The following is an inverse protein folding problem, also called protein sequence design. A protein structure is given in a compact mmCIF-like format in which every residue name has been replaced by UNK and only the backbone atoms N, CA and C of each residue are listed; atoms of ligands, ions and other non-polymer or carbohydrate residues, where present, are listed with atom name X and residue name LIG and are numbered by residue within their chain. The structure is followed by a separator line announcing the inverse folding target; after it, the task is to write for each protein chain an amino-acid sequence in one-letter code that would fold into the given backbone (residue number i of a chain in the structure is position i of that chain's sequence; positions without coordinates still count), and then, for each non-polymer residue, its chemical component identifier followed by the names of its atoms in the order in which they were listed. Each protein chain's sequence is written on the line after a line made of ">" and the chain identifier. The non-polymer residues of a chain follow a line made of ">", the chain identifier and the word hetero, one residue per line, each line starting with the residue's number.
data_IF_014501949641
#
_entry.id   IF_014501949641
#
_cell.length_a   1.000
_cell.length_b   1.000
_cell.length_c   1.000
_cell.angle_alpha   90.00
_cell.angle_beta   90.00
_cell.angle_gamma   90.00
#
_symmetry.space_group_name_H-M   'P 1'
#
loop_
_entity.id
_entity.type
_entity.pdbx_description
1 polymer ?
#
# COMPACT_ATOMS: atom_id res chain seq x y z
N UNK A 1 -38.76 50.11 -3.10
CA UNK A 1 -39.30 48.62 -3.26
C UNK A 1 -38.80 47.31 -2.37
N UNK A 2 -39.72 46.71 -1.68
CA UNK A 2 -39.67 45.71 -1.31
C UNK A 2 -39.86 44.30 -2.17
N UNK A 3 -38.92 43.39 -2.56
CA UNK A 3 -39.80 41.99 -3.79
C UNK A 3 -40.08 41.47 -2.66
N UNK A 4 -40.79 40.51 -3.16
CA UNK A 4 -42.11 39.51 -2.49
C UNK A 4 -41.53 37.96 -2.52
N UNK A 5 -41.01 37.42 -1.74
CA UNK A 5 -40.57 36.50 -1.60
C UNK A 5 -41.77 35.46 -1.64
N UNK A 6 -41.46 34.44 -2.61
CA UNK A 6 -41.74 33.52 -2.99
C UNK A 6 -42.30 32.17 -2.09
N UNK A 7 -43.53 31.47 -2.55
CA UNK A 7 -43.40 30.29 -1.66
C UNK A 7 -42.77 29.40 -1.18
N UNK A 8 -42.77 28.67 -0.28
CA UNK A 8 -42.13 27.72 -0.04
C UNK A 8 -42.65 26.33 -0.19
N UNK A 9 -43.18 25.45 -1.10
CA UNK A 9 -43.53 24.36 -1.54
C UNK A 9 -43.35 23.23 -0.43
N UNK A 10 -44.38 22.82 0.58
CA UNK A 10 -43.75 21.96 1.31
C UNK A 10 -43.97 20.41 0.60
N UNK A 11 -43.54 20.01 0.54
CA UNK A 11 -43.42 18.13 -0.09
C UNK A 11 -44.06 17.34 0.69
N UNK A 12 -44.84 16.25 0.34
CA UNK A 12 -45.43 15.82 1.29
C UNK A 12 -44.63 14.15 1.83
N UNK A 13 -44.60 13.87 3.32
CA UNK A 13 -43.95 12.67 3.36
C UNK A 13 -44.13 11.12 2.54
N UNK A 14 -42.91 10.90 1.80
CA UNK A 14 -42.90 9.57 1.25
C UNK A 14 -42.91 8.60 2.35
N UNK A 15 -44.02 7.88 2.12
CA UNK A 15 -43.92 6.72 2.98
C UNK A 15 -43.13 5.28 2.79
N UNK A 16 -42.01 5.70 3.30
CA UNK A 16 -41.13 4.67 3.17
C UNK A 16 -41.29 3.29 3.63
N UNK A 17 -42.22 2.37 2.93
CA UNK A 17 -42.41 1.12 3.15
C UNK A 17 -41.37 0.38 2.26
N UNK A 18 -40.38 0.24 3.75
CA UNK A 18 -39.68 -1.31 3.23
C UNK A 18 -40.21 -2.50 2.93
N UNK A 19 -40.37 -3.24 1.83
CA UNK A 19 -40.97 -4.42 1.83
C UNK A 19 -39.50 -5.46 2.06
N UNK A 20 -40.43 -6.43 2.88
CA UNK A 20 -39.54 -7.61 3.57
C UNK A 20 -38.10 -8.06 2.82
N UNK A 21 -36.95 -8.33 2.87
CA UNK A 21 -36.59 -9.59 1.91
C UNK A 21 -37.20 -10.50 2.02
N UNK A 22 -37.26 -10.90 0.50
CA UNK A 22 -37.90 -12.32 0.47
C UNK A 22 -36.73 -13.41 0.40
N UNK A 23 -36.96 -14.37 1.18
CA UNK A 23 -36.03 -15.85 1.15
C UNK A 23 -35.67 -16.13 -0.26
N UNK A 24 -34.13 -15.80 -0.65
CA UNK A 24 -34.02 -16.12 -2.09
C UNK A 24 -32.69 -16.94 -1.96
N UNK A 25 -32.93 -18.27 -1.97
CA UNK A 25 -32.59 -19.52 -2.03
C UNK A 25 -30.33 -19.62 -2.23
N UNK A 26 -30.06 -19.99 -0.60
CA UNK A 26 -28.51 -20.45 -0.88
C UNK A 26 -27.96 -20.67 -2.48
N UNK A 27 -27.58 -19.31 -2.77
CA UNK A 27 -26.43 -19.33 -3.93
C UNK A 27 -25.44 -20.26 -3.34
N UNK A 28 -24.91 -21.83 -4.10
CA UNK A 28 -23.77 -22.44 -3.70
C UNK A 28 -22.66 -21.23 -3.99
N UNK A 29 -21.31 -21.05 -3.07
CA UNK A 29 -20.14 -20.46 -3.50
C UNK A 29 -19.39 -20.88 -5.11
N UNK A 30 -19.63 -20.06 -5.72
CA UNK A 30 -18.93 -20.42 -6.99
C UNK A 30 -17.03 -20.28 -6.65
N UNK A 31 -16.37 -21.43 -7.45
CA UNK A 31 -15.37 -21.81 -6.47
C UNK A 31 -14.38 -20.66 -7.14
N UNK A 32 -13.77 -20.29 -6.36
CA UNK A 32 -12.96 -18.50 -6.43
C UNK A 32 -12.08 -19.13 -7.63
N UNK A 33 -11.89 -18.86 -8.21
CA UNK A 33 -10.81 -18.47 -8.96
C UNK A 33 -9.07 -18.12 -8.47
N UNK A 34 -8.22 -19.42 -8.54
CA UNK A 34 -6.93 -19.17 -7.78
C UNK A 34 -6.33 -17.44 -8.38
N UNK A 35 -6.12 -16.80 -7.29
CA UNK A 35 -5.53 -15.09 -7.38
C UNK A 35 -4.16 -15.55 -8.32
N UNK A 36 -3.90 -15.14 -9.24
CA UNK A 36 -2.66 -15.71 -10.25
C UNK A 36 -1.99 -14.52 -10.11
N UNK A 37 -0.86 -14.17 -9.29
CA UNK A 37 0.07 -13.23 -9.31
C UNK A 37 0.97 -12.59 -8.09
N UNK A 38 1.69 -11.99 -7.85
CA UNK A 38 2.45 -11.40 -6.94
C UNK A 38 1.66 -10.77 -6.36
N UNK A 39 1.43 -11.35 -4.84
CA UNK A 39 1.17 -10.30 -3.28
C UNK A 39 1.82 -9.12 -3.07
N UNK A 40 1.02 -7.96 -2.58
CA UNK A 40 1.83 -6.53 -2.05
C UNK A 40 1.02 -6.90 -0.91
N UNK A 41 1.58 -6.14 0.09
CA UNK A 41 1.55 -5.83 1.73
C UNK A 41 2.39 -4.28 1.57
N UNK A 42 1.16 -3.46 2.10
CA UNK A 42 1.78 -2.48 2.59
C UNK A 42 1.20 -2.11 4.39
N UNK A 43 2.39 -2.21 4.82
CA UNK A 43 1.95 -2.15 6.34
C UNK A 43 1.87 -0.92 6.85
N UNK A 44 0.98 -0.25 7.60
CA UNK A 44 1.57 1.34 7.86
C UNK A 44 0.90 1.63 9.11
N UNK A 45 1.06 2.40 9.77
CA UNK A 45 1.40 3.09 11.03
C UNK A 45 0.04 3.89 11.20
N UNK A 46 -1.11 2.49 12.46
CA UNK A 46 -2.50 3.86 12.30
C UNK A 46 -2.65 5.03 13.08
N UNK A 47 -1.50 4.79 14.41
CA UNK A 47 -1.33 6.26 15.21
C UNK A 47 -1.14 7.36 14.28
N UNK A 48 -0.30 7.00 13.53
CA UNK A 48 0.29 8.77 12.12
C UNK A 48 -0.99 8.98 11.51
N UNK A 49 -1.87 8.55 11.26
CA UNK A 49 -3.12 8.34 10.64
C UNK A 49 -2.20 7.72 9.15
N UNK A 50 -1.79 7.22 8.74
CA UNK A 50 -1.25 6.86 7.72
C UNK A 50 -1.68 5.78 6.35
N UNK A 51 -2.72 5.73 7.05
CA UNK A 51 -3.83 4.65 6.22
C UNK A 51 -4.17 5.18 4.87
N UNK A 52 -4.72 6.40 4.78
CA UNK A 52 -4.66 7.18 3.05
C UNK A 52 -3.84 6.69 2.34
N UNK A 53 -2.56 7.83 2.98
CA UNK A 53 -1.24 7.60 1.97
C UNK A 53 -1.10 6.10 1.43
N UNK A 54 -1.46 4.76 2.44
CA UNK A 54 -1.19 3.38 2.00
C UNK A 54 -2.50 3.14 0.99
N UNK A 55 -3.32 3.49 1.30
CA UNK A 55 -4.03 3.00 0.12
C UNK A 55 -4.00 3.89 -1.41
N UNK A 56 -3.62 5.20 -1.50
CA UNK A 56 -3.08 6.13 -2.26
C UNK A 56 -1.88 5.22 -2.94
N UNK A 57 -0.70 4.43 -2.23
CA UNK A 57 0.21 3.66 -3.44
C UNK A 57 -0.78 2.49 -3.66
N UNK A 58 -1.46 1.73 -2.68
CA UNK A 58 -2.44 0.70 -3.58
C UNK A 58 -2.96 1.07 -4.98
N UNK A 59 -3.61 1.85 -5.11
CA UNK A 59 -4.39 2.68 -6.03
C UNK A 59 -3.51 2.71 -7.47
N UNK A 60 -2.38 3.53 -6.64
CA UNK A 60 -0.93 3.84 -7.81
C UNK A 60 -0.78 2.33 -8.37
N UNK A 61 -0.68 1.59 -7.53
CA UNK A 61 -0.16 0.22 -8.36
C UNK A 61 -0.91 -0.74 -9.10
N UNK A 62 -2.39 -0.52 -8.22
CA UNK A 62 -3.41 -1.66 -8.84
C UNK A 62 -3.76 -0.95 -10.22
N UNK A 63 -3.50 0.48 -10.37
CA UNK A 63 -4.08 1.10 -11.93
C UNK A 63 -2.60 1.06 -12.88
N UNK A 64 -1.54 0.79 -12.13
CA UNK A 64 -0.57 0.65 -13.10
C UNK A 64 -0.61 -0.80 -13.85
N UNK A 65 -0.78 -1.90 -13.16
CA UNK A 65 -0.10 -3.52 -13.04
C UNK A 65 -1.25 -3.79 -13.09
N UNK A 66 -2.53 -3.68 -12.86
CA UNK A 66 -3.79 -4.30 -13.38
C UNK A 66 -3.98 -6.02 -12.85
N UNK A 67 -3.92 -6.68 -13.97
CA UNK A 67 -3.87 -7.87 -13.91
C UNK A 67 -2.30 -8.60 -13.35
N UNK A 68 -1.52 -7.86 -13.46
CA UNK A 68 -0.18 -8.38 -13.23
C UNK A 68 0.37 -8.59 -11.64
N UNK A 69 -0.74 -7.93 -10.85
CA UNK A 69 -0.97 -8.12 -9.16
C UNK A 69 -1.52 -8.94 -9.12
N UNK A 70 -2.06 -10.05 -8.06
CA UNK A 70 -3.29 -11.05 -7.91
C UNK A 70 -3.68 -9.96 -6.21
N UNK A 71 -3.17 -9.26 -4.92
CA UNK A 71 -3.45 -8.85 -4.33
C UNK A 71 -2.50 -7.86 -3.79
N UNK A 72 -3.19 -6.83 -3.13
CA UNK A 72 -2.63 -6.02 -2.45
C UNK A 72 -3.53 -5.78 -0.81
N UNK A 73 -2.45 -5.94 0.09
CA UNK A 73 -3.13 -5.81 1.66
C UNK A 73 -2.75 -5.04 2.20
N UNK A 74 -3.53 -3.90 2.55
CA UNK A 74 -2.99 -2.84 3.56
C UNK A 74 -3.62 -3.68 5.09
N UNK A 75 -2.17 -3.46 5.47
CA UNK A 75 -1.69 -3.91 6.69
C UNK A 75 -1.62 -3.59 8.17
N UNK A 76 -2.64 -3.35 8.73
CA UNK A 76 -2.42 -1.98 9.89
C UNK A 76 -1.30 -2.03 11.10
N UNK A 77 -0.63 -1.48 11.74
CA UNK A 77 0.65 -1.38 12.91
C UNK A 77 0.76 -0.33 13.09
N UNK A 78 1.51 -0.31 14.19
CA UNK A 78 1.96 0.85 15.01
C UNK A 78 3.37 1.26 14.68
N UNK A 79 4.51 2.13 15.78
CA UNK A 79 5.57 2.15 16.16
C UNK A 79 6.36 2.90 14.38
N UNK A 80 5.27 4.10 14.26
CA UNK A 80 5.62 4.87 13.01
C UNK A 80 6.22 3.69 11.78
N UNK A 81 6.01 2.38 11.37
CA UNK A 81 6.18 2.04 10.23
C UNK A 81 5.53 2.03 8.84
N UNK A 82 6.54 2.13 8.16
CA UNK A 82 5.55 2.33 6.61
C UNK A 82 6.47 1.58 5.92
N UNK A 83 6.05 0.37 5.28
CA UNK A 83 6.87 -0.77 4.66
C UNK A 83 6.02 -1.66 3.98
N UNK A 84 6.78 -1.61 2.46
CA UNK A 84 6.19 -1.90 1.27
C UNK A 84 6.76 -3.39 0.96
N UNK A 85 6.31 -4.58 0.76
CA UNK A 85 6.40 -5.79 0.89
C UNK A 85 6.34 -6.45 -0.51
N UNK A 86 6.47 -6.97 -1.45
CA UNK A 86 6.44 -7.95 -2.37
C UNK A 86 6.63 -9.44 -2.17
N UNK A 87 5.65 -10.00 -2.58
CA UNK A 87 6.04 -11.52 -2.75
C UNK A 87 5.59 -12.28 -3.95
N UNK A 88 6.56 -12.72 -4.66
CA UNK A 88 6.45 -12.90 -6.14
C UNK A 88 5.64 -14.48 -6.23
N UNK A 89 5.76 -15.48 -5.16
CA UNK A 89 5.09 -16.86 -5.69
C UNK A 89 3.53 -16.60 -4.65
N UNK A 90 2.69 -16.82 -5.82
CA UNK A 90 1.44 -17.06 -5.31
C UNK A 90 1.59 -17.99 -4.19
N UNK A 91 1.44 -18.15 -3.11
CA UNK A 91 1.46 -19.43 -2.14
C UNK A 91 -0.36 -19.01 -1.88
N UNK A 92 -1.18 -19.98 -2.91
CA UNK A 92 -2.43 -20.42 -2.44
C UNK A 92 -2.73 -20.95 -1.09
N UNK A 93 -2.33 -19.87 0.04
CA UNK A 93 -3.33 -20.26 1.44
C UNK A 93 -3.61 -19.08 1.80
N UNK A 94 -5.33 -18.87 1.40
CA UNK A 94 -5.93 -18.07 2.09
C UNK A 94 -5.96 -18.17 3.79
N UNK A 95 -4.91 -19.28 4.62
CA UNK A 95 -4.76 -18.94 5.72
C UNK A 95 -3.78 -17.82 6.43
N UNK A 96 -3.79 -16.82 7.08
CA UNK A 96 -3.74 -16.25 7.42
C UNK A 96 -2.19 -16.28 7.90
N UNK A 97 -1.20 -15.44 8.16
CA UNK A 97 -0.10 -15.58 8.04
C UNK A 97 0.59 -16.09 9.37
N UNK A 98 0.42 -17.34 9.49
CA UNK A 98 0.61 -18.11 10.90
C UNK A 98 2.25 -18.19 10.70
N UNK A 99 2.63 -17.25 10.57
CA UNK A 99 4.31 -17.41 10.02
C UNK A 99 5.05 -18.49 10.16
N UNK A 100 5.33 -18.86 9.28
CA UNK A 100 6.84 -19.63 8.58
C UNK A 100 6.52 -20.24 6.62
N UNK A 101 7.22 -19.38 6.18
CA UNK A 101 7.55 -19.55 4.99
C UNK A 101 7.66 -18.73 3.65
N UNK A 102 7.42 -17.29 3.16
CA UNK A 102 6.91 -17.23 2.11
C UNK A 102 8.36 -15.85 2.33
N UNK A 103 9.25 -16.05 1.82
CA UNK A 103 10.50 -14.99 1.37
C UNK A 103 9.72 -13.82 0.27
N UNK A 104 9.16 -12.78 1.25
CA UNK A 104 9.16 -11.72 0.68
C UNK A 104 10.47 -9.82 0.61
N UNK A 105 10.23 -9.61 -0.61
CA UNK A 105 11.50 -8.98 -0.77
C UNK A 105 10.81 -7.29 -0.38
N UNK A 106 11.41 -6.87 0.26
CA UNK A 106 11.90 -5.52 1.08
C UNK A 106 11.46 -4.44 0.34
N UNK A 107 10.60 -3.70 -1.41
CA UNK A 107 10.77 -2.05 -1.28
C UNK A 107 10.62 -1.31 -1.18
N UNK A 108 10.72 -0.99 0.11
CA UNK A 108 10.44 -0.56 0.52
C UNK A 108 10.32 -0.10 2.24
N UNK A 109 11.35 0.30 2.95
CA UNK A 109 10.77 1.13 4.43
C UNK A 109 11.15 2.50 4.96
N UNK A 110 10.55 3.09 5.54
CA UNK A 110 10.59 4.15 6.01
C UNK A 110 11.69 5.06 6.59
N UNK A 111 12.03 3.68 7.57
CA UNK A 111 13.30 3.47 8.26
C UNK A 111 14.68 3.92 7.20
N UNK A 112 14.64 2.84 6.76
CA UNK A 112 15.82 2.45 5.66
C UNK A 112 16.08 3.23 4.98
N UNK A 113 15.35 4.22 3.81
CA UNK A 113 15.00 4.37 3.08
C UNK A 113 14.79 6.11 2.71
N UNK A 114 14.91 6.47 4.22
CA UNK A 114 14.34 7.59 4.39
C UNK A 114 13.06 8.24 4.01
N UNK A 115 12.04 8.26 4.49
CA UNK A 115 10.79 8.80 4.52
C UNK A 115 9.67 8.28 3.46
N UNK A 116 9.02 8.82 2.84
CA UNK A 116 7.59 8.13 1.86
C UNK A 116 8.39 8.15 0.12
N UNK A 117 8.00 6.34 -0.25
CA UNK A 117 8.92 6.69 -1.60
C UNK A 117 7.46 7.60 -2.49
N UNK A 118 8.59 7.87 -3.28
CA UNK A 118 7.90 8.55 -4.32
C UNK A 118 7.39 7.67 -5.38
N UNK A 119 6.06 7.74 -6.28
CA UNK A 119 4.91 7.08 -6.58
C UNK A 119 5.39 6.46 -7.81
N UNK A 120 6.57 7.15 -8.52
CA UNK A 120 7.35 6.80 -9.57
C UNK A 120 8.82 5.67 -9.33
N UNK A 121 9.02 6.09 -8.31
CA UNK A 121 9.73 4.97 -8.01
C UNK A 121 9.43 4.13 -7.27
N UNK A 122 8.59 3.57 -6.63
CA UNK A 122 7.45 2.55 -6.06
C UNK A 122 7.06 1.91 -7.72
N UNK A 123 6.63 2.52 -8.42
CA UNK A 123 6.18 2.10 -9.36
C UNK A 123 7.13 0.72 -10.54
N UNK A 124 8.28 1.41 -10.10
CA UNK A 124 9.83 1.07 -10.83
C UNK A 124 10.49 0.28 -10.07
N UNK A 125 10.02 -0.17 -8.29
CA UNK A 125 10.54 -0.95 -8.08
C UNK A 125 9.42 -1.93 -8.37
N UNK A 126 8.59 -1.73 -8.16
CA UNK A 126 7.05 -3.21 -8.11
C UNK A 126 7.79 -3.63 -9.76
N UNK A 127 7.56 -3.02 -11.00
CA UNK A 127 8.15 -3.17 -12.49
C UNK A 127 9.50 -4.51 -12.04
N UNK A 128 10.30 -3.88 -11.29
CA UNK A 128 11.90 -4.94 -11.59
C UNK A 128 11.97 -5.69 -10.79
N UNK A 129 10.51 -6.26 -10.45
CA UNK A 129 10.40 -7.42 -9.48
C UNK A 129 9.05 -8.12 -10.27
N UNK A 130 8.66 -7.61 -11.26
CA UNK A 130 7.70 -8.63 -11.86
C UNK A 130 7.51 -8.93 -13.10
N UNK A 131 8.25 -7.68 -13.80
CA UNK A 131 8.70 -7.51 -15.27
C UNK A 131 9.43 -6.80 -15.61
N UNK A 132 10.58 -7.01 -15.43
CA UNK A 132 11.91 -5.83 -15.90
C UNK A 132 12.37 -5.40 -17.30
N UNK A 133 11.45 -6.18 -18.22
CA UNK A 133 11.82 -5.83 -19.20
C UNK A 133 10.52 -4.77 -20.08
N UNK A 134 9.30 -4.61 -19.16
CA UNK A 134 8.50 -3.56 -18.88
C UNK A 134 8.63 -1.92 -19.37
N UNK A 135 8.72 -1.00 -20.23
CA UNK A 135 8.35 0.30 -20.41
C UNK A 135 7.15 0.94 -19.34
N UNK A 136 7.87 1.57 -18.26
CA UNK A 136 6.55 2.24 -17.85
C UNK A 136 6.46 3.79 -18.10
N UNK A 137 7.62 4.31 -19.29
CA UNK A 137 6.88 5.34 -20.48
C UNK A 137 7.83 6.45 -19.13
N UNK A 138 6.48 7.31 -19.03
CA UNK A 138 6.96 8.81 -18.09
C UNK A 138 7.62 8.41 -16.97
N UNK A 139 7.32 7.33 -16.56
CA UNK A 139 7.86 7.02 -14.89
C UNK A 139 9.42 6.85 -15.06
N UNK A 140 9.95 6.02 -16.33
CA UNK A 140 11.47 5.43 -16.03
C UNK A 140 12.03 7.02 -16.75
N UNK A 141 11.70 7.51 -17.80
CA UNK A 141 12.32 8.64 -18.08
C UNK A 141 12.47 9.41 -17.14
N UNK A 142 11.64 9.89 -16.19
CA UNK A 142 11.69 10.92 -15.24
C UNK A 142 12.37 10.25 -14.54
N UNK A 143 12.14 9.27 -14.01
CA UNK A 143 13.55 8.41 -12.94
C UNK A 143 15.27 8.83 -13.53
N UNK A 144 15.15 8.64 -14.83
CA UNK A 144 16.42 8.76 -15.58
C UNK A 144 16.92 10.24 -15.56
N UNK A 145 16.02 11.21 -15.97
CA UNK A 145 16.52 12.67 -15.90
C UNK A 145 16.54 13.11 -14.42
N UNK A 146 16.43 12.80 -13.41
CA UNK A 146 16.19 12.74 -12.08
C UNK A 146 17.68 12.79 -11.43
N UNK A 147 17.95 11.44 -11.85
CA UNK A 147 19.54 10.91 -11.48
C UNK A 147 20.79 11.80 -12.49
N UNK A 148 20.66 12.85 -13.30
CA UNK A 148 21.34 13.23 -13.96
C UNK A 148 21.91 14.45 -12.98
N UNK A 149 21.31 14.77 -11.69
CA UNK A 149 21.40 16.03 -11.04
C UNK A 149 21.89 15.64 -9.72
N UNK A 150 22.96 14.10 -9.53
CA UNK A 150 23.14 13.93 -8.13
C UNK A 150 24.86 13.10 -8.48
N UNK A 151 25.69 14.42 -8.45
CA UNK A 151 27.09 13.96 -8.11
C UNK A 151 27.06 15.08 -6.57
N UNK A 152 27.41 14.49 -5.64
CA UNK A 152 28.14 14.36 -5.18
C UNK A 152 30.16 13.46 -4.83
N UNK A 153 31.17 14.22 -4.77
CA UNK A 153 32.09 14.14 -4.58
C UNK A 153 32.89 13.14 -3.50
N UNK A 154 33.66 12.27 -3.70
CA UNK A 154 34.02 11.10 -2.36
C UNK A 154 34.37 11.81 -1.39
N UNK A 155 33.90 11.44 -0.09
CA UNK A 155 34.92 11.44 1.28
C UNK A 155 35.10 10.40 1.68
N UNK A 156 36.67 10.30 1.96
CA UNK A 156 37.66 8.80 2.26
C UNK A 156 36.99 8.19 3.89
N UNK A 157 37.04 6.87 3.20
CA UNK A 157 36.53 6.03 4.76
C UNK A 157 37.50 6.06 5.91
N UNK A 158 36.97 5.73 7.22
CA UNK A 158 38.05 4.68 7.66
C UNK A 158 36.39 3.81 8.78
N UNK A 159 37.07 2.59 9.48
CA UNK A 159 36.03 2.01 9.89
C UNK A 159 35.93 1.72 11.16
N UNK A 160 34.74 0.87 11.86
CA UNK A 160 34.86 -0.14 12.88
C UNK A 160 34.32 -1.43 13.01
N UNK A 161 35.47 -2.24 13.67
CA UNK A 161 35.11 -3.60 13.56
C UNK A 161 33.98 -4.68 14.93
N UNK A 162 33.34 -5.37 14.67
CA UNK A 162 31.83 -5.74 15.10
C UNK A 162 32.21 -6.23 16.51
N UNK A 163 31.07 -6.17 17.22
CA UNK A 163 30.72 -6.68 18.22
C UNK A 163 29.06 -6.66 18.86
N UNK A 164 28.90 -8.12 18.90
CA UNK A 164 27.20 -8.53 19.06
C UNK A 164 26.52 -7.91 20.47
N UNK A 165 25.75 -7.90 20.25
CA UNK A 165 24.27 -7.69 21.36
C UNK A 165 23.35 -7.75 20.57
N UNK A 166 22.42 -8.18 20.78
CA UNK A 166 20.69 -8.75 20.40
C UNK A 166 20.27 -8.79 22.44
N UNK A 167 20.20 -7.29 22.29
CA UNK A 167 18.80 -7.57 23.41
C UNK A 167 17.52 -6.35 22.73
N UNK A 168 16.81 -6.97 22.60
CA UNK A 168 15.20 -6.82 22.65
C UNK A 168 14.88 -5.67 22.89
N UNK A 169 14.26 -4.83 22.26
CA UNK A 169 14.18 -3.46 23.00
C UNK A 169 12.55 -3.43 23.51
N UNK A 170 12.31 -3.36 24.47
CA UNK A 170 11.19 -3.51 25.39
C UNK A 170 10.51 -1.70 24.48
N UNK A 171 8.93 -1.96 24.76
CA UNK A 171 8.30 -1.00 24.63
C UNK A 171 8.92 0.76 24.87
N UNK A 172 9.31 1.04 23.45
CA UNK A 172 9.79 2.51 23.07
C UNK A 172 8.97 2.98 22.24
N UNK A 173 8.02 4.28 22.86
CA UNK A 173 7.02 5.03 22.06
C UNK A 173 7.74 5.52 20.85
N UNK A 174 7.45 5.09 19.64
CA UNK A 174 8.06 5.63 18.33
C UNK A 174 7.79 7.53 18.15
N UNK A 175 8.65 8.07 18.20
CA UNK A 175 8.36 9.64 18.00
C UNK A 175 7.43 9.73 16.97
N UNK A 176 7.69 8.96 15.83
CA UNK A 176 6.76 9.60 15.25
C UNK A 176 5.23 8.97 15.03
N UNK A 177 4.89 8.95 15.99
CA UNK A 177 3.48 8.42 16.62
C UNK A 177 3.25 9.97 17.15
N UNK A 178 3.71 10.50 17.58
CA UNK A 178 3.21 11.64 18.05
C UNK A 178 2.35 12.57 17.26
#
# INVERSE_FOLDING_TARGET
>A
MTEPVAPIESHPPVSSANPAPTSQGERAPTPEEPISGPRITIQYCTQCKWMLRAAYFAQELLSTFSTDIGEIALVPRTGGVFRVTIFPSASTSSTLPSGEGEEGEVLWDRKRDGGFPEVKVLKSLVRDVIDPSRDLGHTDRALRKGSTVATPAPKTAAPPTPSAQTTAPVDKTCEDCR
#
